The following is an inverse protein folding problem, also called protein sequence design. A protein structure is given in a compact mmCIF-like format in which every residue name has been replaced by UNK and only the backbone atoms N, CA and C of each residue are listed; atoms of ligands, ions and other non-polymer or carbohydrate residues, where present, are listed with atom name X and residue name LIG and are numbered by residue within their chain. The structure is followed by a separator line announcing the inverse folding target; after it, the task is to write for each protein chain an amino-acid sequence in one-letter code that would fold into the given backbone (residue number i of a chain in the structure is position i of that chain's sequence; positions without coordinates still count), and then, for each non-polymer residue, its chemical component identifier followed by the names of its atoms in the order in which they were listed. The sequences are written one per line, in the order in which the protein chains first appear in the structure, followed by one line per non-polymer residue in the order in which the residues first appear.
data_IF_691450082307
#
_entry.id   IF_691450082307
#
_cell.length_a   1.000
_cell.length_b   1.000
_cell.length_c   1.000
_cell.angle_alpha   90.00
_cell.angle_beta   90.00
_cell.angle_gamma   90.00
#
_symmetry.space_group_name_H-M   'P 1'
#
loop_
_entity.id
_entity.type
_entity.pdbx_description
1 polymer ?
#
# COMPACT_ATOMS: atom_id res chain seq x y z
N UNK A 1 7.03 -2.03 -44.18
CA UNK A 1 5.63 -2.14 -43.62
C UNK A 1 4.73 -0.91 -43.63
N UNK A 2 3.91 -0.07 -44.13
CA UNK A 2 3.73 1.35 -44.20
C UNK A 2 2.53 1.32 -42.14
N UNK A 3 3.29 1.85 -41.02
CA UNK A 3 1.96 2.04 -40.41
C UNK A 3 1.29 1.75 -40.72
N UNK A 4 -0.23 1.68 -39.94
CA UNK A 4 -1.57 2.04 -40.23
C UNK A 4 -2.20 2.82 -38.96
N UNK A 5 -2.60 4.02 -39.39
CA UNK A 5 -3.19 4.79 -37.84
C UNK A 5 -4.37 4.01 -37.67
N UNK A 6 -5.01 3.96 -36.17
CA UNK A 6 -6.05 3.24 -35.63
C UNK A 6 -7.39 4.40 -35.94
N UNK A 7 -8.31 3.64 -36.66
CA UNK A 7 -9.43 4.58 -36.38
C UNK A 7 -10.01 4.82 -35.51
N UNK A 8 -11.18 5.88 -34.97
CA UNK A 8 -11.27 6.69 -34.16
C UNK A 8 -12.18 5.57 -33.62
N UNK A 9 -12.98 4.29 -34.01
CA UNK A 9 -13.43 3.54 -33.40
C UNK A 9 -12.89 2.55 -32.54
N UNK A 10 -11.94 2.15 -33.28
CA UNK A 10 -10.81 1.55 -32.49
C UNK A 10 -10.10 2.19 -30.75
N UNK A 11 -9.71 3.22 -31.46
CA UNK A 11 -9.33 4.53 -30.00
C UNK A 11 -10.30 4.30 -29.30
N UNK A 12 -11.30 4.80 -29.46
CA UNK A 12 -12.32 4.80 -28.42
C UNK A 12 -12.56 3.34 -27.94
N UNK A 13 -13.11 2.33 -28.47
CA UNK A 13 -12.72 0.84 -27.87
C UNK A 13 -11.67 0.74 -26.86
N UNK A 14 -10.29 0.90 -26.97
CA UNK A 14 -9.30 0.83 -26.64
C UNK A 14 -9.06 1.67 -25.32
N UNK A 15 -9.12 2.95 -24.91
CA UNK A 15 -9.86 3.94 -24.12
C UNK A 15 -10.69 3.05 -22.72
N UNK A 16 -11.74 3.07 -23.29
CA UNK A 16 -12.79 2.69 -22.80
C UNK A 16 -12.30 1.68 -22.02
N UNK A 17 -11.75 0.09 -22.58
CA UNK A 17 -11.35 -1.11 -21.72
C UNK A 17 -9.97 -0.64 -21.04
N UNK A 18 -9.15 0.33 -21.54
CA UNK A 18 -8.13 0.78 -19.99
C UNK A 18 -8.78 1.88 -19.35
N UNK A 19 -10.22 2.55 -19.43
CA UNK A 19 -9.87 2.94 -18.22
C UNK A 19 -10.81 2.36 -17.45
N UNK A 20 -11.82 1.21 -17.68
CA UNK A 20 -12.51 0.44 -17.08
C UNK A 20 -11.11 -0.81 -16.06
N UNK A 21 -9.93 -0.77 -16.59
CA UNK A 21 -9.20 -1.38 -16.03
C UNK A 21 -8.40 -0.81 -14.94
N UNK A 22 -7.97 0.34 -15.12
CA UNK A 22 -7.44 1.80 -14.27
C UNK A 22 -8.55 1.61 -12.99
N UNK A 23 -9.92 1.83 -13.34
CA UNK A 23 -10.87 1.78 -12.36
C UNK A 23 -10.89 0.55 -11.05
N UNK A 24 -10.67 -0.69 -11.75
CA UNK A 24 -10.66 -1.86 -11.42
C UNK A 24 -9.27 -1.71 -10.53
N UNK A 25 -8.09 -1.34 -10.54
CA UNK A 25 -6.70 -1.45 -9.72
C UNK A 25 -6.87 -0.44 -8.84
N UNK A 26 -7.62 0.77 -9.15
CA UNK A 26 -7.51 1.88 -8.21
C UNK A 26 -8.95 0.91 -6.67
N UNK A 27 -9.76 0.38 -7.35
CA UNK A 27 -10.25 0.19 -6.42
C UNK A 27 -9.91 -0.95 -5.38
N UNK A 28 -8.99 -2.40 -6.18
CA UNK A 28 -8.26 -3.07 -5.50
C UNK A 28 -7.30 -2.27 -4.38
N UNK A 29 -6.74 -1.40 -4.86
CA UNK A 29 -5.31 -0.26 -3.69
C UNK A 29 -6.55 0.23 -2.75
N UNK A 30 -6.94 1.11 -2.82
CA UNK A 30 -8.17 1.51 -1.93
C UNK A 30 -8.80 0.40 -1.31
N UNK A 31 -9.11 -0.76 -1.52
CA UNK A 31 -9.96 -1.38 -0.55
C UNK A 31 -8.74 -2.61 0.30
N UNK A 32 -7.23 -2.39 -0.22
CA UNK A 32 -6.73 -3.08 0.48
C UNK A 32 -5.75 -2.09 1.74
N UNK A 33 -6.00 -0.91 1.28
CA UNK A 33 -5.39 0.03 2.72
C UNK A 33 -6.86 -0.15 3.59
N UNK A 34 -8.23 -0.02 2.95
CA UNK A 34 -9.60 0.20 3.74
C UNK A 34 -9.36 -1.10 4.91
N UNK A 35 -8.82 -2.47 4.38
CA UNK A 35 -8.65 -3.74 5.01
C UNK A 35 -8.15 -3.65 6.11
N UNK A 36 -6.65 -3.62 5.39
CA UNK A 36 -5.61 -3.13 6.44
C UNK A 36 -5.85 -2.35 7.64
N UNK A 37 -6.41 -1.17 7.55
CA UNK A 37 -6.80 -0.03 8.52
C UNK A 37 -8.22 -0.89 9.51
N UNK A 38 -9.21 -0.96 9.13
CA UNK A 38 -10.08 -2.01 10.00
C UNK A 38 -9.14 -3.01 10.68
N UNK A 39 -8.82 -3.74 10.23
CA UNK A 39 -7.71 -5.41 10.91
C UNK A 39 -6.84 -4.95 11.47
N UNK A 40 -6.12 -3.80 11.52
CA UNK A 40 -4.97 -3.57 12.25
C UNK A 40 -5.21 -2.34 13.42
N UNK A 41 -6.49 -1.06 12.79
CA UNK A 41 -6.10 -0.24 13.79
C UNK A 41 -5.66 1.28 13.42
N UNK A 42 -4.42 0.92 12.73
CA UNK A 42 -3.59 1.82 11.96
C UNK A 42 -4.13 2.24 11.00
N UNK A 43 -3.65 4.00 10.67
CA UNK A 43 -3.33 4.38 9.25
C UNK A 43 -2.72 3.13 8.45
N UNK A 44 -3.48 2.98 7.36
CA UNK A 44 -2.87 2.12 6.45
C UNK A 44 -2.81 2.99 4.75
N UNK A 45 -1.63 2.99 4.23
CA UNK A 45 -1.66 3.19 2.70
C UNK A 45 -0.90 2.27 1.40
N UNK A 46 -2.15 2.28 0.87
CA UNK A 46 -1.61 1.33 -0.46
C UNK A 46 -1.38 2.45 -1.65
N UNK A 47 -0.23 1.72 -2.70
CA UNK A 47 0.15 3.00 -4.17
C UNK A 47 0.73 2.08 -4.74
N UNK A 48 1.08 2.72 -5.90
CA UNK A 48 1.76 2.58 -6.52
C UNK A 48 2.70 3.48 -7.15
N UNK A 49 4.03 3.31 -6.85
CA UNK A 49 4.88 4.40 -6.73
C UNK A 49 5.22 5.05 -8.23
N UNK A 50 5.09 4.27 -9.40
CA UNK A 50 5.21 5.08 -10.70
C UNK A 50 3.99 5.85 -11.21
N UNK A 51 2.74 6.46 -10.46
CA UNK A 51 1.55 6.56 -11.07
C UNK A 51 1.40 7.71 -9.75
N UNK A 52 2.21 7.96 -8.77
CA UNK A 52 1.37 8.62 -7.68
C UNK A 52 0.00 8.25 -7.32
N UNK A 53 -0.68 7.21 -7.30
CA UNK A 53 -1.48 6.88 -7.01
C UNK A 53 -1.88 5.64 -5.64
N UNK A 54 -2.23 6.91 -4.91
CA UNK A 54 -1.97 6.01 -3.04
C UNK A 54 -3.34 6.69 -3.07
N UNK A 55 -3.80 5.36 -1.81
CA UNK A 55 -4.76 5.36 -1.03
C UNK A 55 -4.63 5.25 0.71
N UNK A 56 -5.03 5.98 1.28
CA UNK A 56 -4.90 6.05 2.66
C UNK A 56 -6.17 6.02 3.14
N UNK A 57 -6.12 5.01 4.69
CA UNK A 57 -7.45 4.59 5.56
C UNK A 57 -6.55 4.50 6.71
N UNK A 58 -7.54 5.08 7.82
CA UNK A 58 -7.61 4.48 9.12
C UNK A 58 -6.99 6.08 10.11
N UNK A 59 -6.79 7.46 9.62
CA UNK A 59 -6.32 8.23 9.81
C UNK A 59 -7.21 8.97 11.13
N UNK A 60 -8.41 8.67 11.26
CA UNK A 60 -9.73 9.11 12.24
C UNK A 60 -8.99 8.50 13.83
N UNK A 61 -8.25 6.67 13.20
CA UNK A 61 -8.13 5.72 14.26
C UNK A 61 -6.70 6.40 14.84
N UNK A 62 -6.12 6.60 13.95
CA UNK A 62 -4.62 6.92 14.35
C UNK A 62 -4.27 8.31 15.26
N UNK A 63 -5.60 9.44 15.21
CA UNK A 63 -5.62 10.35 15.32
C UNK A 63 -6.48 10.67 16.57
N UNK A 64 -7.04 9.22 17.36
CA UNK A 64 -7.73 9.07 18.06
C UNK A 64 -6.63 8.12 19.63
N UNK A 65 -4.96 8.24 18.97
CA UNK A 65 -4.44 7.67 20.36
C UNK A 65 -3.62 8.82 20.94
N UNK A 66 -3.52 8.07 22.18
CA UNK A 66 -2.51 8.76 22.72
C UNK A 66 -1.34 9.99 22.71
N UNK A 67 -0.95 9.22 21.92
CA UNK A 67 0.18 10.21 20.74
C UNK A 67 0.19 11.29 19.90
N UNK A 68 -1.69 11.69 19.38
CA UNK A 68 -2.25 12.64 18.70
C UNK A 68 -2.68 13.79 19.90
N UNK A 69 -2.46 13.69 21.28
CA UNK A 69 -3.51 14.76 22.02
C UNK A 69 -2.61 16.11 21.69
N UNK A 70 -1.42 16.11 21.40
CA UNK A 70 -0.95 17.57 20.90
C UNK A 70 -1.12 17.88 19.41
N UNK A 71 -1.43 19.28 19.52
CA UNK A 71 -1.85 20.36 18.33
C UNK A 71 -0.32 19.71 17.24
N UNK A 72 0.54 20.23 17.66
CA UNK A 72 1.74 19.87 17.18
C UNK A 72 2.24 18.75 16.19
N UNK A 73 1.75 17.89 17.28
CA UNK A 73 1.70 16.40 16.54
C UNK A 73 0.82 15.94 15.06
N UNK A 74 -0.50 16.05 15.42
CA UNK A 74 -1.19 16.69 14.62
C UNK A 74 -0.96 17.46 13.37
N UNK A 75 -0.40 18.29 13.49
CA UNK A 75 0.02 19.00 12.19
C UNK A 75 1.15 18.41 11.52
N UNK A 76 2.48 18.26 12.73
CA UNK A 76 2.92 17.36 11.55
C UNK A 76 2.93 15.91 10.93
N UNK A 77 1.73 15.16 11.32
CA UNK A 77 1.61 13.80 11.13
C UNK A 77 0.67 14.63 9.63
N UNK A 78 -0.31 15.46 9.20
CA UNK A 78 -0.90 16.32 8.10
C UNK A 78 0.07 16.72 7.09
N UNK A 79 1.41 17.23 7.45
CA UNK A 79 2.17 17.75 6.91
C UNK A 79 3.13 16.76 6.12
N UNK A 80 2.85 15.45 6.53
CA UNK A 80 3.65 14.37 6.44
C UNK A 80 3.34 13.31 5.48
N UNK A 81 1.50 13.56 5.68
CA UNK A 81 0.70 13.10 4.53
C UNK A 81 0.64 13.99 3.28
N UNK A 82 0.65 15.17 3.27
CA UNK A 82 1.03 16.30 2.18
C UNK A 82 1.87 15.20 0.78
N UNK A 83 2.67 14.73 1.51
CA UNK A 83 4.26 14.40 0.64
C UNK A 83 4.54 13.22 0.71
N UNK A 84 3.82 12.40 1.27
CA UNK A 84 3.78 11.20 1.60
C UNK A 84 4.26 9.71 0.44
N UNK A 85 3.40 10.31 -1.13
CA UNK A 85 3.56 9.48 -2.09
C UNK A 85 5.19 9.65 -2.43
N UNK A 86 5.85 11.38 -2.43
CA UNK A 86 7.36 10.93 -2.96
C UNK A 86 8.03 11.11 -2.10
N UNK A 87 7.83 10.26 -0.81
CA UNK A 87 8.91 9.80 0.61
C UNK A 87 8.61 8.12 0.48
N UNK A 88 7.56 7.90 -0.28
CA UNK A 88 7.72 6.12 -0.01
C UNK A 88 8.41 6.18 -1.31
N UNK A 89 8.72 6.47 -2.41
CA UNK A 89 9.75 6.25 -3.78
C UNK A 89 10.73 6.66 -2.80
N UNK A 90 11.43 7.25 -1.73
CA UNK A 90 12.54 7.21 -1.35
C UNK A 90 12.59 5.73 -0.35
N UNK A 91 12.10 5.75 0.14
CA UNK A 91 12.00 5.10 1.54
C UNK A 91 11.92 3.45 0.95
N UNK A 92 11.43 3.17 -0.05
CA UNK A 92 11.69 1.51 -0.92
C UNK A 92 12.72 1.32 -1.24
N UNK A 93 13.20 2.38 -1.96
CA UNK A 93 15.19 2.17 -2.12
C UNK A 93 15.98 1.69 -1.39
N UNK A 94 15.18 1.98 -0.07
CA UNK A 94 16.38 1.37 0.96
C UNK A 94 15.85 0.38 1.58
N UNK A 95 14.82 -0.53 1.15
CA UNK A 95 13.99 -1.68 1.32
C UNK A 95 14.77 -2.97 0.81
N UNK A 96 15.00 -3.94 1.12
CA UNK A 96 15.85 -5.33 0.11
C UNK A 96 14.50 -5.50 -0.42
N UNK A 97 14.42 -6.11 -2.06
CA UNK A 97 13.00 -6.65 -2.32
C UNK A 97 12.68 -7.66 -1.74
N UNK A 98 11.41 -8.04 -1.39
CA UNK A 98 10.52 -9.05 -1.11
C UNK A 98 10.56 -8.82 0.55
N UNK A 99 11.62 -7.87 1.48
CA UNK A 99 11.37 -7.47 2.69
C UNK A 99 10.29 -6.89 3.16
N UNK A 100 9.93 -6.74 3.78
CA UNK A 100 8.84 -5.77 4.92
C UNK A 100 9.43 -5.85 6.08
N UNK A 101 9.74 -4.11 6.23
CA UNK A 101 11.29 -3.15 7.24
C UNK A 101 10.16 -2.66 8.09
N UNK A 102 10.46 -2.66 9.33
CA UNK A 102 9.21 -2.19 10.45
C UNK A 102 10.70 -0.83 10.66
N UNK A 103 10.10 0.52 11.11
CA UNK A 103 10.70 1.62 11.19
C UNK A 103 10.34 2.38 13.06
N UNK A 104 11.10 1.95 13.74
CA UNK A 104 10.26 2.58 15.54
C UNK A 104 10.71 4.07 15.76
N UNK A 105 9.62 4.72 15.95
CA UNK A 105 10.04 6.33 16.63
C UNK A 105 11.52 7.30 15.82
N UNK A 106 12.45 7.19 16.42
CA UNK A 106 13.75 7.52 15.49
C UNK A 106 14.07 6.84 14.68
N UNK A 107 14.13 5.79 14.20
CA UNK A 107 14.09 4.88 12.97
C UNK A 107 13.61 5.23 11.79
N UNK A 108 12.49 6.19 12.07
CA UNK A 108 11.53 6.38 10.54
C UNK A 108 12.52 7.43 9.83
N UNK A 109 12.53 7.02 8.80
CA UNK A 109 12.82 8.34 7.19
C UNK A 109 12.05 9.36 7.38
N UNK A 110 10.97 9.40 8.08
CA UNK A 110 10.23 10.61 8.27
C UNK A 110 10.74 11.17 9.31
N UNK A 111 11.48 11.86 9.74
CA UNK A 111 11.57 12.75 11.48
C UNK A 111 10.51 13.16 11.88
N UNK A 112 9.28 13.90 10.86
CA UNK A 112 8.06 14.55 11.20
C UNK A 112 6.98 13.57 12.05
N UNK A 113 7.06 12.28 11.89
CA UNK A 113 6.51 11.45 12.57
C UNK A 113 7.69 10.59 13.59
N UNK A 114 8.43 10.45 14.29
CA UNK A 114 9.26 10.27 14.72
C UNK A 114 7.72 9.59 16.38
N UNK A 115 7.22 9.79 16.76
CA UNK A 115 6.11 9.87 17.64
C UNK A 115 5.64 8.37 17.00
N UNK A 116 5.51 7.74 15.76
CA UNK A 116 4.78 6.81 15.39
C UNK A 116 6.08 5.91 14.93
N UNK A 117 5.38 4.57 14.62
CA UNK A 117 5.71 3.46 13.77
C UNK A 117 5.51 3.89 12.90
N UNK A 118 6.37 2.83 11.77
CA UNK A 118 5.89 2.83 10.35
C UNK A 118 6.49 1.25 10.09
N UNK A 119 5.53 0.60 9.64
CA UNK A 119 5.89 -0.84 8.73
C UNK A 119 5.84 -0.65 6.89
N UNK A 120 6.87 -0.80 6.43
CA UNK A 120 6.67 -0.81 5.06
C UNK A 120 6.95 -2.25 4.11
N UNK A 121 6.08 -2.33 3.57
CA UNK A 121 6.09 -3.57 2.16
C UNK A 121 6.16 -3.89 0.83
N UNK A 122 6.97 -3.22 0.43
CA UNK A 122 7.06 -2.79 -1.18
C UNK A 122 6.61 -4.36 -1.78
N UNK A 123 5.90 -4.31 -3.42
CA UNK A 123 6.01 -5.84 -3.97
C UNK A 123 5.79 -5.00 -5.44
N UNK A 124 6.05 -6.23 -6.15
CA UNK A 124 5.92 -6.12 -7.89
C UNK A 124 4.38 -7.05 -8.16
N UNK A 125 4.08 -6.04 -9.32
CA UNK A 125 3.15 -6.46 -9.61
C UNK A 125 3.40 -7.54 -11.03
N UNK A 126 2.69 -8.04 -11.45
CA UNK A 126 3.05 -9.13 -13.01
C UNK A 126 3.31 -8.32 -14.22
N UNK A 127 3.03 -6.81 -14.14
CA UNK A 127 3.66 -5.90 -15.24
C UNK A 127 5.14 -5.28 -14.47
N UNK A 128 5.40 -5.95 -14.01
CA UNK A 128 6.86 -5.47 -13.51
C UNK A 128 6.71 -4.11 -12.68
N UNK A 129 5.82 -3.21 -12.79
CA UNK A 129 5.06 -1.99 -11.45
C UNK A 129 5.72 -2.40 -9.94
N UNK A 130 5.64 -1.24 -9.48
CA UNK A 130 6.30 -1.37 -8.04
C UNK A 130 5.23 -0.80 -7.36
N UNK A 131 4.81 -1.69 -6.19
CA UNK A 131 3.63 -0.77 -5.22
C UNK A 131 4.24 -1.49 -4.15
N UNK A 132 3.12 -0.59 -3.28
CA UNK A 132 3.91 -0.15 -1.86
C UNK A 132 2.54 -0.64 -0.68
N UNK A 133 2.62 -0.96 0.41
CA UNK A 133 1.62 -1.45 1.36
C UNK A 133 2.57 -0.68 2.48
N UNK A 134 1.83 0.08 3.48
CA UNK A 134 2.05 0.68 4.67
C UNK A 134 1.50 0.75 5.83
N UNK A 135 1.76 0.73 6.83
CA UNK A 135 1.17 1.26 8.12
C UNK A 135 1.92 1.50 9.24
N UNK A 136 1.22 2.81 9.60
CA UNK A 136 1.59 4.07 10.58
C UNK A 136 0.73 3.70 11.83
N UNK A 137 1.13 3.79 12.75
CA UNK A 137 0.73 3.37 13.88
C UNK A 137 1.32 4.02 15.63
N UNK A 138 1.09 4.08 16.64
CA UNK A 138 1.44 4.19 17.56
C UNK A 138 2.72 3.24 17.79
N UNK A 139 3.97 3.35 18.68
CA UNK A 139 5.20 2.70 18.85
C UNK A 139 4.39 1.82 19.73
N UNK A 140 3.34 1.30 20.25
CA UNK A 140 2.80 0.59 20.79
C UNK A 140 2.20 -0.74 20.68
N UNK A 141 2.28 -0.05 18.96
CA UNK A 141 1.24 -1.66 17.65
C UNK A 141 1.60 -2.65 17.76
N UNK A 142 1.07 -3.50 17.13
CA UNK A 142 1.05 -4.86 17.47
C UNK A 142 1.66 -5.64 16.29
N UNK A 143 3.03 -5.32 16.36
CA UNK A 143 3.91 -5.46 15.21
C UNK A 143 3.97 -6.98 14.69
N UNK A 144 3.89 -7.84 15.35
CA UNK A 144 4.06 -9.35 14.90
C UNK A 144 2.60 -9.50 13.95
N UNK A 145 1.37 -9.24 14.49
CA UNK A 145 0.10 -9.13 14.03
C UNK A 145 -0.12 -8.46 12.59
N UNK A 146 0.74 -6.75 13.04
CA UNK A 146 0.47 -5.91 11.35
C UNK A 146 1.61 -6.32 10.55
N UNK A 147 2.74 -7.05 10.62
CA UNK A 147 3.63 -7.99 9.81
C UNK A 147 3.34 -8.97 8.82
N UNK A 148 2.47 -10.08 9.77
CA UNK A 148 1.62 -10.95 9.31
C UNK A 148 0.24 -10.74 8.09
N UNK A 149 -0.59 -9.64 8.51
CA UNK A 149 -1.66 -9.05 7.75
C UNK A 149 -0.82 -8.28 6.95
N UNK A 150 -0.38 -7.41 6.90
CA UNK A 150 0.55 -6.41 5.89
C UNK A 150 1.43 -7.74 4.45
N UNK A 151 2.16 -8.39 5.20
CA UNK A 151 2.79 -9.63 3.83
C UNK A 151 1.76 -10.29 3.87
N UNK A 152 0.27 -10.73 4.11
CA UNK A 152 -0.63 -11.69 3.51
C UNK A 152 -0.96 -10.86 2.42
N UNK A 153 -1.60 -9.66 2.43
CA UNK A 153 -2.30 -8.62 1.39
C UNK A 153 -0.64 -8.77 -0.02
N UNK A 154 -0.12 -8.05 0.89
CA UNK A 154 1.93 -7.85 -0.21
C UNK A 154 1.65 -9.11 -0.93
N UNK A 155 0.85 -10.82 -0.62
CA UNK A 155 1.08 -11.92 -1.38
C UNK A 155 -0.24 -11.82 -2.22
N UNK A 156 -1.37 -11.64 -1.92
CA UNK A 156 -2.15 -11.22 -2.68
C UNK A 156 -2.27 -10.16 -4.16
N UNK A 157 -1.39 -9.18 -3.55
CA UNK A 157 -1.21 -7.98 -4.32
C UNK A 157 -0.45 -8.04 -5.61
N UNK A 158 0.48 -9.03 -5.07
CA UNK A 158 2.15 -9.21 -5.68
C UNK A 158 1.90 -10.35 -7.01
N UNK A 159 3.32 -10.27 -7.88
CA UNK A 159 3.63 -11.47 -8.96
C UNK A 159 3.30 -12.99 -7.81
N UNK A 160 3.64 -13.16 -7.01
CA UNK A 160 3.27 -14.30 -6.04
C UNK A 160 2.52 -14.60 -5.67
N UNK A 161 0.85 -14.25 -6.02
CA UNK A 161 -0.39 -14.36 -5.88
C UNK A 161 -0.74 -15.93 -5.97
N UNK A 162 -0.78 -16.72 -4.90
CA UNK A 162 -1.00 -18.06 -4.55
C UNK A 162 -2.74 -17.99 -5.44
N UNK A 163 -2.40 -19.38 -6.28
CA UNK A 163 -3.95 -19.59 -6.90
C UNK A 163 -4.70 -20.61 -5.71
N UNK A 164 -5.21 -20.02 -4.73
CA UNK A 164 -6.00 -20.42 -3.74
C UNK A 164 -7.42 -21.37 -4.90
N UNK A 165 -7.15 -22.29 -5.15
CA UNK A 165 -7.97 -23.34 -5.51
C UNK A 165 -8.49 -23.84 -4.32
N UNK A 166 -10.10 -23.13 -4.26
CA UNK A 166 -11.34 -24.06 -3.27
C UNK A 166 -11.20 -24.83 -3.81
N UNK A 167 -10.70 -25.85 -3.55
CA UNK A 167 -11.40 -27.30 -3.65
C UNK A 167 -11.40 -27.74 -2.50
N UNK A 168 -13.41 -27.59 -2.79
CA UNK A 168 -14.29 -28.18 -1.91
C UNK A 168 -13.85 -29.28 -1.19
N UNK A 169 -13.15 -29.25 0.32
CA UNK A 169 -13.10 -30.62 1.06
C UNK A 169 -11.52 -30.69 1.52
N UNK A 170 -10.21 -30.28 0.94
CA UNK A 170 -9.13 -30.52 1.45
C UNK A 170 -8.15 -30.01 0.79
N UNK A 171 -7.47 -28.73 1.84
CA UNK A 171 -6.53 -28.33 1.00
C UNK A 171 -5.06 -29.17 1.48
N UNK A 172 -4.65 -28.73 0.03
CA UNK A 172 -3.00 -29.25 -0.51
C UNK A 172 -2.36 -28.21 -1.03
N UNK A 173 -0.88 -27.36 -0.15
CA UNK A 173 0.07 -26.76 -0.77
C UNK A 173 0.69 -27.53 -1.65
N UNK A 174 0.73 -26.70 -2.95
CA UNK A 174 1.73 -27.13 -3.77
C UNK A 174 2.64 -26.03 -4.22
N UNK A 175 3.73 -25.51 -4.16
CA UNK A 175 5.32 -24.44 -4.12
C UNK A 175 4.88 -24.02 -5.28
#
# INVERSE_FOLDING_TARGET
MKDRELSKKEQLKLQEELLKLKAKNMRLSRTSAKLLSGLTGNLAISGILDKDEFDDFGMRDLLSEPEFQKLDEICRLTETMDYIDEMFDKIVKEIKEGETKIFIGAENPVSKISSCSMIVSPYKLKNGQRGVLALIGPKRMKYAKNKSLIEYIKKMMGSAGVTVLIVSGSALLVW
#
